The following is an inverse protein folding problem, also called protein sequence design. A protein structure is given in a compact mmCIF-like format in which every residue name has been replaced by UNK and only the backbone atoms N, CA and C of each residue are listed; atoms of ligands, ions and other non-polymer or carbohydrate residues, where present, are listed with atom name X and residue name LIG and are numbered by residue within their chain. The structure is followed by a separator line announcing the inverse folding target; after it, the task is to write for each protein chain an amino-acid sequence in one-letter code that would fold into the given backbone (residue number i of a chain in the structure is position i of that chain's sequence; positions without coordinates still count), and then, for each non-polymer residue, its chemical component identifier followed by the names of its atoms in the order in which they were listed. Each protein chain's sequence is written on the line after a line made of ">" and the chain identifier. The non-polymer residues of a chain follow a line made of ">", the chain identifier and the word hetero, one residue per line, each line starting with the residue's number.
data_IF_081436180513
#
_entry.id   IF_081436180513
#
_cell.length_a   1.000
_cell.length_b   1.000
_cell.length_c   1.000
_cell.angle_alpha   90.00
_cell.angle_beta   90.00
_cell.angle_gamma   90.00
#
_symmetry.space_group_name_H-M   'P 1'
#
loop_
_entity.id
_entity.type
_entity.pdbx_description
1 polymer ?
#
# COMPACT_ATOMS: atom_id res chain seq x y z
N UNK A 1 13.65 6.93 -39.29
CA UNK A 1 11.93 6.29 -38.57
C UNK A 1 12.48 5.90 -37.00
N UNK A 2 12.55 6.99 -36.13
CA UNK A 2 12.93 6.30 -34.51
C UNK A 2 12.09 5.09 -34.10
N UNK A 3 12.73 4.28 -33.89
CA UNK A 3 12.18 2.95 -33.26
C UNK A 3 11.09 3.49 -31.62
N UNK A 4 9.95 3.02 -31.79
CA UNK A 4 8.92 2.91 -30.89
C UNK A 4 9.79 2.89 -29.97
N UNK A 5 9.87 3.60 -28.81
CA UNK A 5 10.67 3.20 -27.62
C UNK A 5 10.48 1.65 -27.09
N UNK A 6 9.40 1.11 -26.93
CA UNK A 6 9.53 -0.37 -27.05
C UNK A 6 10.13 -1.44 -27.88
N UNK A 7 10.21 -1.08 -29.50
CA UNK A 7 10.81 -1.54 -29.92
C UNK A 7 12.46 -1.47 -30.32
N UNK A 8 12.88 -0.34 -29.63
CA UNK A 8 14.14 -0.25 -28.82
C UNK A 8 14.96 -0.73 -27.98
N UNK A 9 13.45 -1.08 -26.91
CA UNK A 9 13.57 -1.71 -25.88
C UNK A 9 13.98 -3.37 -26.06
N UNK A 10 12.61 -3.98 -26.73
CA UNK A 10 12.60 -5.42 -27.29
C UNK A 10 14.59 -5.75 -27.72
N UNK A 11 15.04 -4.71 -28.69
CA UNK A 11 16.00 -4.89 -29.54
C UNK A 11 16.93 -4.46 -28.46
N UNK A 12 17.09 -3.93 -27.64
CA UNK A 12 18.50 -3.61 -26.62
C UNK A 12 18.47 -4.70 -25.86
N UNK A 13 17.77 -5.91 -25.64
CA UNK A 13 17.78 -6.61 -24.71
C UNK A 13 18.16 -8.15 -25.70
N UNK A 14 18.78 -8.00 -27.09
CA UNK A 14 19.40 -9.24 -27.88
C UNK A 14 20.73 -9.02 -27.52
N UNK A 15 21.69 -10.21 -27.70
CA UNK A 15 22.94 -9.91 -26.86
C UNK A 15 23.74 -9.31 -28.07
N UNK A 16 23.44 -8.69 -29.48
CA UNK A 16 24.05 -8.23 -30.51
C UNK A 16 23.55 -6.65 -30.60
N UNK A 17 22.59 -6.25 -29.57
CA UNK A 17 21.97 -4.58 -29.85
C UNK A 17 23.28 -3.50 -30.22
N UNK A 18 22.91 -2.58 -31.22
CA UNK A 18 23.74 -1.55 -31.32
C UNK A 18 23.40 -0.53 -29.93
N UNK A 19 24.30 -0.29 -29.65
CA UNK A 19 24.19 0.58 -28.55
C UNK A 19 23.43 2.32 -28.91
N UNK A 20 22.34 2.36 -27.96
CA UNK A 20 21.56 3.85 -28.73
C UNK A 20 22.07 4.80 -28.36
N UNK A 21 23.16 6.14 -29.52
CA UNK A 21 23.81 7.12 -28.60
C UNK A 21 22.85 8.45 -28.86
N UNK A 22 21.99 8.58 -27.25
CA UNK A 22 21.22 10.40 -27.40
C UNK A 22 22.69 11.66 -26.72
N UNK A 23 22.50 12.26 -28.28
CA UNK A 23 23.71 13.18 -28.52
C UNK A 23 25.14 13.04 -27.88
N UNK A 24 25.47 11.58 -28.49
CA UNK A 24 26.87 11.08 -28.46
C UNK A 24 27.05 10.50 -27.03
N UNK A 25 26.24 10.71 -25.96
CA UNK A 25 26.24 9.93 -25.00
C UNK A 25 24.97 8.31 -24.96
N UNK A 26 26.16 7.32 -24.75
CA UNK A 26 25.86 6.02 -24.63
C UNK A 26 24.46 5.60 -23.68
N UNK A 27 23.02 5.15 -24.16
CA UNK A 27 21.87 5.27 -23.20
C UNK A 27 21.38 3.76 -23.43
N UNK A 28 21.67 3.38 -21.71
CA UNK A 28 21.34 2.09 -21.65
C UNK A 28 20.08 1.56 -21.94
N UNK A 29 18.74 1.09 -22.27
CA UNK A 29 17.83 0.48 -21.83
C UNK A 29 17.45 -0.45 -21.14
N UNK A 30 17.59 0.20 -19.89
CA UNK A 30 17.08 -1.48 -19.39
C UNK A 30 15.89 -0.94 -18.78
N UNK A 31 14.88 -2.44 -18.27
CA UNK A 31 13.48 -2.23 -17.90
C UNK A 31 13.25 -1.49 -16.38
N UNK A 32 12.79 -0.19 -16.40
CA UNK A 32 12.88 0.58 -15.74
C UNK A 32 11.35 0.45 -15.15
N UNK A 33 10.67 -0.55 -15.17
CA UNK A 33 9.03 -0.66 -14.82
C UNK A 33 8.81 -1.08 -13.32
N UNK A 34 9.90 -1.57 -12.58
CA UNK A 34 10.35 -2.42 -11.83
C UNK A 34 11.05 -1.71 -11.30
N UNK A 35 11.39 -0.78 -11.45
CA UNK A 35 12.38 -0.02 -10.15
C UNK A 35 12.18 0.89 -9.65
N UNK A 36 12.17 1.71 -8.23
CA UNK A 36 11.85 2.72 -7.05
C UNK A 36 12.29 3.67 -7.32
N UNK A 37 13.58 3.46 -7.15
CA UNK A 37 14.16 5.17 -7.39
C UNK A 37 14.12 5.81 -8.54
N UNK A 38 14.12 5.24 -9.77
CA UNK A 38 13.83 6.18 -11.38
C UNK A 38 12.40 6.55 -11.47
N UNK A 39 11.57 5.78 -10.74
CA UNK A 39 10.25 7.00 -10.81
C UNK A 39 10.18 7.23 -9.46
N UNK A 40 10.65 7.51 -8.18
CA UNK A 40 10.54 8.69 -7.21
C UNK A 40 11.78 9.45 -7.54
N UNK A 41 12.61 9.47 -8.41
CA UNK A 41 13.12 10.70 -8.66
C UNK A 41 12.54 11.47 -9.90
N UNK A 42 12.35 10.90 -11.40
CA UNK A 42 11.29 11.03 -11.84
C UNK A 42 10.38 12.08 -11.42
N UNK A 43 9.83 11.35 -10.55
CA UNK A 43 8.05 12.26 -10.49
C UNK A 43 8.70 13.22 -9.03
N UNK A 44 9.65 13.37 -8.29
CA UNK A 44 10.17 14.71 -7.79
C UNK A 44 10.69 15.86 -8.86
N UNK A 45 11.47 15.59 -9.60
CA UNK A 45 12.23 16.38 -10.34
C UNK A 45 10.54 16.57 -11.28
N UNK A 46 10.07 15.88 -12.19
CA UNK A 46 8.70 16.44 -12.47
C UNK A 46 7.80 17.37 -11.62
N UNK A 47 7.46 17.14 -10.70
CA UNK A 47 7.10 18.32 -9.48
C UNK A 47 7.77 19.59 -9.78
N UNK A 48 8.88 19.62 -9.69
CA UNK A 48 9.61 20.93 -9.65
C UNK A 48 9.89 21.80 -10.96
N UNK A 49 10.08 20.60 -11.97
CA UNK A 49 10.00 21.15 -13.14
C UNK A 49 8.42 21.97 -13.52
N UNK A 50 7.37 21.16 -13.13
CA UNK A 50 6.13 21.31 -13.44
C UNK A 50 5.65 22.59 -13.04
N UNK A 51 5.52 22.52 -11.56
CA UNK A 51 5.54 24.01 -10.72
C UNK A 51 6.43 25.46 -11.34
N UNK A 52 7.67 24.95 -12.20
CA UNK A 52 8.50 26.04 -12.61
C UNK A 52 7.59 26.39 -14.06
N UNK A 53 7.12 25.34 -15.15
CA UNK A 53 6.94 25.77 -15.92
C UNK A 53 5.32 26.26 -15.64
N UNK A 54 4.81 25.92 -14.84
CA UNK A 54 3.37 26.00 -14.08
C UNK A 54 3.52 27.76 -13.97
N UNK A 55 4.41 28.23 -13.50
CA UNK A 55 4.95 29.76 -12.65
C UNK A 55 5.17 31.07 -14.29
N UNK A 56 6.12 30.17 -15.30
CA UNK A 56 6.70 30.68 -16.99
C UNK A 56 5.22 31.03 -17.91
N UNK A 57 4.59 30.04 -17.84
CA UNK A 57 3.42 29.79 -18.77
C UNK A 57 2.31 30.43 -18.42
N UNK A 58 1.56 31.23 -19.74
CA UNK A 58 0.25 31.84 -19.66
C UNK A 58 -0.57 30.58 -19.15
N UNK A 59 -1.80 31.39 -18.64
CA UNK A 59 -2.59 30.49 -18.34
C UNK A 59 -3.74 30.11 -19.69
N UNK A 60 -3.64 30.23 -20.82
CA UNK A 60 -4.01 29.93 -22.07
C UNK A 60 -3.41 28.90 -22.87
N UNK A 61 -1.83 28.39 -22.35
CA UNK A 61 -1.13 27.20 -22.70
C UNK A 61 -0.82 26.15 -22.03
N UNK A 62 -0.61 26.18 -20.70
CA UNK A 62 -0.05 25.89 -19.14
C UNK A 62 -0.73 24.18 -20.22
N UNK A 63 -1.72 23.99 -20.05
CA UNK A 63 -2.68 22.53 -20.14
C UNK A 63 -2.05 22.01 -21.59
N UNK A 64 -1.68 22.44 -22.03
CA UNK A 64 -0.71 21.65 -23.39
C UNK A 64 0.57 21.86 -23.00
N UNK A 65 1.60 22.70 -23.07
CA UNK A 65 2.84 22.68 -23.30
C UNK A 65 3.55 21.83 -21.71
N UNK A 66 2.53 22.17 -20.59
CA UNK A 66 3.50 22.10 -19.30
C UNK A 66 3.78 20.50 -19.43
N UNK A 67 3.07 19.66 -19.36
CA UNK A 67 3.04 17.79 -19.49
C UNK A 67 3.64 18.27 -20.44
N UNK A 68 3.92 17.97 -21.66
CA UNK A 68 4.54 18.17 -22.97
C UNK A 68 5.97 18.52 -22.54
N UNK A 69 6.50 19.86 -21.74
CA UNK A 69 7.75 19.76 -21.44
C UNK A 69 8.14 19.15 -20.58
N UNK A 70 7.69 18.71 -19.76
CA UNK A 70 7.56 17.56 -18.26
C UNK A 70 8.32 16.12 -19.12
N UNK A 71 7.55 15.61 -19.43
CA UNK A 71 7.80 14.34 -20.44
C UNK A 71 9.23 14.53 -21.47
N UNK A 72 9.28 15.38 -22.10
CA UNK A 72 10.27 16.28 -23.05
C UNK A 72 11.86 15.95 -22.29
N UNK A 73 11.79 16.95 -20.90
CA UNK A 73 12.81 16.61 -20.15
C UNK A 73 12.89 15.80 -19.50
N UNK A 74 11.87 15.46 -18.17
CA UNK A 74 12.25 14.38 -17.39
C UNK A 74 12.45 13.03 -18.31
N UNK A 75 11.59 12.68 -19.26
CA UNK A 75 12.01 11.25 -19.89
C UNK A 75 13.96 10.76 -19.98
N UNK A 76 14.56 12.16 -20.90
CA UNK A 76 16.11 11.83 -21.54
C UNK A 76 16.52 11.85 -19.93
N UNK A 77 15.94 12.74 -19.12
CA UNK A 77 16.79 13.10 -18.07
C UNK A 77 16.86 11.19 -17.03
N UNK A 78 15.92 10.91 -16.92
CA UNK A 78 15.50 9.36 -16.17
C UNK A 78 16.33 8.36 -17.23
N UNK A 79 16.67 8.44 -17.98
CA UNK A 79 17.70 7.01 -19.09
C UNK A 79 19.00 7.83 -18.78
N UNK A 80 19.40 9.21 -18.99
CA UNK A 80 20.87 9.20 -18.98
C UNK A 80 21.56 9.35 -17.50
N UNK A 81 20.97 9.85 -16.59
CA UNK A 81 21.43 10.01 -15.50
C UNK A 81 21.03 8.73 -14.27
N UNK A 82 19.46 9.04 -14.46
CA UNK A 82 19.09 7.74 -12.63
C UNK A 82 19.15 7.07 -13.16
N UNK A 83 18.91 6.08 -14.31
CA UNK A 83 19.33 4.56 -14.49
C UNK A 83 20.07 4.77 -14.89
N UNK A 84 21.32 4.76 -15.05
CA UNK A 84 23.01 4.34 -14.88
C UNK A 84 23.28 4.65 -13.77
N UNK A 85 23.00 5.89 -12.56
CA UNK A 85 23.08 5.96 -11.08
C UNK A 85 22.98 4.52 -10.76
N UNK A 86 21.45 4.37 -10.63
CA UNK A 86 20.94 3.15 -10.19
C UNK A 86 21.73 1.77 -10.71
N UNK A 87 22.25 1.38 -11.52
CA UNK A 87 23.12 0.51 -12.13
C UNK A 87 24.07 0.50 -11.72
N UNK A 88 25.12 2.18 -11.37
CA UNK A 88 25.98 1.62 -10.69
C UNK A 88 26.32 1.09 -9.38
N UNK A 89 25.33 2.22 -9.00
CA UNK A 89 24.88 1.70 -7.08
C UNK A 89 25.03 0.14 -6.99
N UNK A 90 23.65 -0.57 -7.48
CA UNK A 90 23.42 -1.64 -7.29
C UNK A 90 24.93 -2.72 -7.73
N UNK A 91 25.63 -2.58 -8.44
CA UNK A 91 26.84 -3.10 -9.36
C UNK A 91 27.82 -2.50 -8.07
N UNK A 92 27.98 -1.68 -7.14
CA UNK A 92 28.55 -1.56 -6.65
C UNK A 92 28.21 -2.26 -5.17
N UNK A 93 27.35 -2.60 -5.05
CA UNK A 93 26.59 -3.30 -3.49
C UNK A 93 26.54 -4.81 -4.40
N UNK A 94 26.44 -5.11 -5.35
CA UNK A 94 27.08 -6.68 -6.05
C UNK A 94 28.25 -6.89 -5.67
N UNK A 95 29.66 -5.73 -6.19
CA UNK A 95 30.83 -6.17 -6.40
C UNK A 95 31.62 -5.83 -4.96
N UNK A 96 30.62 -5.53 -3.48
CA UNK A 96 30.58 -5.46 -2.12
C UNK A 96 30.38 -6.72 -1.63
N UNK A 97 29.27 -7.08 -2.41
CA UNK A 97 28.65 -8.80 -1.61
C UNK A 97 29.62 -9.59 -2.40
N UNK A 98 30.37 -9.58 -3.39
CA UNK A 98 30.72 -10.50 -4.26
C UNK A 98 32.53 -10.74 -2.77
N UNK A 99 33.02 -9.48 -2.78
CA UNK A 99 34.04 -9.42 -2.02
C UNK A 99 33.62 -9.67 -0.84
N UNK A 100 32.80 -9.48 0.04
CA UNK A 100 32.29 -10.31 1.06
C UNK A 100 32.28 -11.27 1.46
N UNK A 101 31.86 -12.35 0.40
CA UNK A 101 31.10 -13.87 0.39
C UNK A 101 32.37 -13.89 0.21
N UNK A 102 33.78 -14.16 -0.92
CA UNK A 102 34.70 -14.56 -0.90
C UNK A 102 35.23 -14.58 0.46
N UNK A 103 35.44 -13.41 1.22
CA UNK A 103 36.12 -13.58 2.73
C UNK A 103 35.87 -14.29 3.90
N UNK A 104 34.34 -13.90 3.97
CA UNK A 104 33.42 -14.19 5.15
C UNK A 104 32.35 -14.40 4.75
N UNK A 105 31.63 -15.87 4.34
CA UNK A 105 30.59 -15.97 4.12
C UNK A 105 29.29 -15.72 4.87
N UNK A 106 29.44 -16.02 5.87
CA UNK A 106 28.74 -16.21 6.93
C UNK A 106 28.54 -14.57 7.28
N UNK A 107 29.07 -13.61 7.04
CA UNK A 107 29.01 -11.84 7.78
C UNK A 107 28.13 -11.56 5.82
N UNK A 108 28.66 -11.75 5.43
CA UNK A 108 28.04 -11.73 4.05
C UNK A 108 26.81 -12.10 3.83
N UNK A 109 26.56 -13.15 4.45
CA UNK A 109 25.13 -13.73 4.77
C UNK A 109 24.07 -12.88 5.74
N UNK A 110 24.61 -12.57 6.65
CA UNK A 110 24.38 -11.41 7.78
C UNK A 110 23.86 -10.12 7.14
N UNK A 111 24.96 -9.61 6.50
CA UNK A 111 24.75 -8.58 5.56
C UNK A 111 23.39 -8.32 4.67
N UNK A 112 23.30 -9.46 3.53
CA UNK A 112 22.05 -9.35 2.69
C UNK A 112 21.23 -9.41 3.76
N UNK A 113 21.24 -10.40 4.47
CA UNK A 113 19.64 -11.10 5.38
C UNK A 113 19.24 -10.04 6.20
N UNK A 114 19.83 -9.19 6.67
CA UNK A 114 19.88 -7.67 7.17
C UNK A 114 19.06 -6.54 6.28
N UNK A 115 19.71 -6.08 5.38
CA UNK A 115 19.35 -5.24 3.99
C UNK A 115 18.82 -5.67 2.84
N UNK A 116 18.64 -7.10 2.69
CA UNK A 116 17.73 -7.37 1.43
C UNK A 116 16.54 -6.25 1.62
N UNK A 117 15.56 -6.48 2.80
CA UNK A 117 14.24 -5.75 2.81
C UNK A 117 14.44 -4.02 2.29
N UNK A 118 15.91 -3.37 3.32
CA UNK A 118 15.78 -1.77 3.07
C UNK A 118 16.50 -1.70 1.32
N UNK A 119 17.07 -2.91 0.75
CA UNK A 119 17.07 -3.08 -0.54
C UNK A 119 15.79 -2.64 -1.84
N UNK A 120 14.63 -3.63 -1.08
CA UNK A 120 13.38 -3.85 -1.65
C UNK A 120 12.76 -2.24 -1.69
N UNK A 121 12.81 -1.95 -0.58
CA UNK A 121 11.96 -0.83 0.03
C UNK A 121 12.34 0.60 -1.29
N UNK A 122 13.89 0.67 -1.25
CA UNK A 122 14.35 1.02 -2.38
C UNK A 122 14.63 0.94 -4.11
N UNK A 123 13.76 -0.21 -4.07
CA UNK A 123 14.56 -0.58 -5.31
C UNK A 123 15.41 -1.19 -6.13
N UNK A 124 16.27 -0.73 -5.48
CA UNK A 124 17.66 -1.49 -5.18
C UNK A 124 17.89 -2.96 -5.76
N UNK A 125 17.13 -3.59 -5.74
CA UNK A 125 17.04 -5.53 -5.32
C UNK A 125 16.89 -5.32 -6.92
N UNK A 126 16.26 -4.99 -7.42
CA UNK A 126 15.96 -5.38 -9.04
C UNK A 126 17.96 -5.39 -10.29
N UNK A 127 18.29 -4.30 -9.75
CA UNK A 127 19.70 -4.09 -10.12
C UNK A 127 20.76 -5.33 -9.87
N UNK A 128 20.50 -6.39 -8.78
CA UNK A 128 21.13 -6.93 -8.67
C UNK A 128 20.21 -8.69 -9.07
N UNK A 129 19.24 -8.54 -9.49
CA UNK A 129 19.15 -9.67 -10.28
C UNK A 129 19.77 -10.16 -11.61
N UNK A 130 20.60 -9.00 -12.26
CA UNK A 130 21.40 -9.48 -13.48
C UNK A 130 22.85 -10.30 -12.99
N UNK A 131 23.17 -10.12 -11.54
CA UNK A 131 24.12 -10.69 -10.82
C UNK A 131 23.84 -12.48 -10.86
N UNK A 132 22.48 -12.84 -10.41
CA UNK A 132 22.42 -14.25 -10.13
C UNK A 132 22.42 -14.78 -11.50
N UNK A 133 21.55 -13.77 -12.09
CA UNK A 133 21.98 -14.68 -13.94
C UNK A 133 23.21 -14.92 -14.58
N UNK A 134 23.98 -13.90 -14.34
CA UNK A 134 25.17 -14.31 -14.48
C UNK A 134 26.20 -15.42 -13.64
N UNK A 135 25.73 -15.35 -12.41
CA UNK A 135 26.10 -16.38 -11.48
C UNK A 135 25.54 -17.87 -12.00
N UNK A 136 24.60 -17.52 -12.50
CA UNK A 136 23.98 -19.60 -13.22
C UNK A 136 24.54 -19.53 -14.63
N UNK A 137 25.02 -18.66 -15.26
CA UNK A 137 25.78 -18.34 -16.78
C UNK A 137 26.84 -18.83 -16.69
N UNK A 138 27.60 -18.42 -15.83
CA UNK A 138 29.44 -18.58 -15.81
C UNK A 138 29.45 -19.55 -14.49
N UNK A 139 28.92 -20.26 -13.47
CA UNK A 139 28.99 -20.96 -12.33
C UNK A 139 28.42 -22.45 -12.37
N UNK A 140 26.92 -22.02 -12.67
CA UNK A 140 25.81 -23.07 -12.98
C UNK A 140 24.58 -22.74 -12.05
N UNK A 141 25.49 -22.23 -10.99
CA UNK A 141 24.18 -22.12 -9.73
C UNK A 141 24.44 -20.63 -9.39
N UNK A 142 23.90 -20.12 -8.04
CA UNK A 142 23.89 -18.44 -7.25
C UNK A 142 23.92 -18.76 -6.04
N UNK A 143 24.74 -17.78 -5.41
CA UNK A 143 24.94 -17.70 -3.73
C UNK A 143 24.46 -16.49 -3.35
N UNK A 144 23.82 -16.09 -4.03
CA UNK A 144 22.79 -14.83 -3.42
C UNK A 144 21.43 -14.96 -3.18
N UNK A 145 20.48 -15.98 -3.95
CA UNK A 145 19.12 -16.20 -3.36
C UNK A 145 19.20 -16.81 -2.46
N UNK A 146 20.09 -17.52 -2.07
CA UNK A 146 19.53 -18.22 -0.91
C UNK A 146 19.87 -17.70 0.54
N UNK A 147 20.95 -16.61 0.24
CA UNK A 147 20.86 -15.86 1.84
C UNK A 147 19.67 -14.57 1.61
N UNK A 148 18.95 -14.34 0.59
CA UNK A 148 17.41 -13.69 0.83
C UNK A 148 16.76 -14.15 1.36
N UNK A 149 16.49 -15.34 1.56
CA UNK A 149 15.11 -16.59 1.50
C UNK A 149 14.57 -15.92 3.49
N UNK A 150 16.09 -16.36 4.14
CA UNK A 150 15.81 -15.48 5.52
C UNK A 150 15.01 -14.28 5.57
N UNK A 151 15.40 -13.13 4.85
CA UNK A 151 15.18 -11.83 4.96
C UNK A 151 13.36 -11.74 4.90
N UNK A 152 13.23 -12.42 3.78
CA UNK A 152 11.40 -12.56 3.10
C UNK A 152 11.18 -13.39 4.24
N UNK A 153 11.42 -14.05 4.94
CA UNK A 153 10.60 -15.09 5.75
C UNK A 153 10.60 -14.32 7.56
N UNK A 154 11.67 -13.40 7.62
CA UNK A 154 11.56 -13.01 8.67
C UNK A 154 10.38 -11.82 8.42
N UNK A 155 10.09 -11.16 7.51
CA UNK A 155 9.23 -10.28 7.26
C UNK A 155 7.93 -11.17 7.58
N UNK A 156 7.54 -12.66 6.95
CA UNK A 156 6.80 -12.80 6.91
C UNK A 156 6.14 -13.74 8.83
N UNK A 157 7.26 -13.49 9.30
CA UNK A 157 7.37 -14.07 10.99
C UNK A 157 6.99 -12.71 11.47
N UNK A 158 7.32 -11.62 11.08
CA UNK A 158 6.89 -10.34 11.82
C UNK A 158 5.58 -9.54 11.67
N UNK A 159 4.83 -10.08 10.18
CA UNK A 159 3.75 -9.67 9.96
C UNK A 159 2.89 -10.86 10.98
N UNK A 160 3.05 -12.01 11.02
CA UNK A 160 2.73 -13.03 11.67
C UNK A 160 2.72 -12.70 13.29
N UNK A 161 3.20 -12.23 13.57
CA UNK A 161 3.90 -11.36 15.27
C UNK A 161 3.25 -10.18 15.41
N UNK A 162 2.45 -9.34 14.31
CA UNK A 162 1.51 -8.55 14.67
C UNK A 162 0.31 -9.18 14.32
N UNK A 163 -0.17 -9.71 13.31
CA UNK A 163 -1.47 -10.68 13.60
C UNK A 163 -2.09 -11.04 14.67
N UNK A 164 -0.71 -11.77 15.57
CA UNK A 164 -1.24 -12.65 16.61
C UNK A 164 -1.94 -11.44 17.85
N UNK A 165 -0.54 -10.23 18.10
CA UNK A 165 -1.03 -8.93 18.81
C UNK A 165 -1.90 -8.03 18.16
N UNK A 166 -2.51 -7.97 17.19
CA UNK A 166 -3.45 -7.08 16.62
C UNK A 166 -4.94 -7.48 17.16
N UNK A 167 -5.16 -6.34 17.72
CA UNK A 167 -6.80 -6.37 18.67
C UNK A 167 -8.00 -5.74 17.25
N UNK A 168 -8.05 -4.96 16.26
CA UNK A 168 -8.19 -4.59 15.02
C UNK A 168 -8.75 -5.51 14.21
N UNK A 169 -9.77 -5.65 13.69
CA UNK A 169 -9.96 -6.80 12.95
C UNK A 169 -9.73 -6.77 11.38
N UNK A 170 -9.83 -5.35 11.23
CA UNK A 170 -9.08 -4.99 9.91
C UNK A 170 -8.05 -5.48 9.90
N UNK A 171 -7.08 -4.87 10.52
CA UNK A 171 -5.82 -4.74 10.49
C UNK A 171 -4.84 -6.05 10.94
N UNK A 172 -5.67 -7.11 11.34
CA UNK A 172 -5.46 -8.17 11.59
C UNK A 172 -5.73 -9.18 10.46
N UNK A 173 -6.90 -8.73 9.11
CA UNK A 173 -6.74 -9.30 8.38
C UNK A 173 -5.96 -9.12 7.19
N UNK A 174 -5.42 -7.60 7.62
CA UNK A 174 -4.03 -7.10 6.72
C UNK A 174 -2.53 -7.60 6.76
N UNK A 175 -2.24 -7.95 8.30
CA UNK A 175 -1.71 -8.68 8.67
C UNK A 175 -1.44 -10.07 8.59
N UNK A 176 -2.56 -10.62 8.17
CA UNK A 176 -2.93 -12.29 7.89
C UNK A 176 -2.65 -12.68 6.20
N UNK A 177 -3.15 -11.87 5.45
CA UNK A 177 -2.90 -11.65 4.50
C UNK A 177 -1.88 -11.17 3.43
N UNK A 178 -0.90 -10.27 4.41
CA UNK A 178 0.09 -9.84 3.95
C UNK A 178 1.39 -10.86 4.58
N UNK A 179 1.30 -11.43 5.23
CA UNK A 179 1.97 -13.06 6.02
C UNK A 179 2.06 -14.08 4.92
N UNK A 180 1.03 -13.98 4.22
CA UNK A 180 0.75 -15.45 3.52
C UNK A 180 1.22 -15.09 2.31
N UNK A 181 0.79 -14.25 1.98
CA UNK A 181 1.91 -13.48 0.07
C UNK A 181 3.18 -13.16 0.31
N UNK A 182 3.51 -12.61 1.64
CA UNK A 182 5.23 -12.72 1.98
C UNK A 182 5.37 -14.22 1.96
N UNK A 183 4.86 -15.30 1.96
CA UNK A 183 5.29 -16.62 1.93
C UNK A 183 5.98 -17.05 0.46
N UNK A 184 4.86 -16.41 -0.56
CA UNK A 184 5.73 -16.67 -1.87
C UNK A 184 6.79 -15.28 -2.59
N UNK A 185 7.18 -15.01 -1.16
CA UNK A 185 8.18 -14.19 -2.06
C UNK A 185 7.54 -12.34 -2.11
N UNK A 186 6.01 -12.36 -1.95
CA UNK A 186 5.74 -10.87 -2.06
C UNK A 186 5.52 -10.81 -1.04
N UNK A 187 6.93 -9.60 -1.05
CA UNK A 187 7.06 -8.90 0.86
C UNK A 187 6.57 -7.18 1.21
N UNK A 188 5.46 -6.59 -0.06
CA UNK A 188 5.36 -5.33 -0.13
C UNK A 188 3.99 -5.00 0.58
N UNK A 189 3.25 -6.12 0.50
CA UNK A 189 2.02 -6.04 1.72
C UNK A 189 2.73 -5.79 3.10
N UNK A 190 3.59 -6.75 3.22
CA UNK A 190 3.67 -6.98 4.75
C UNK A 190 4.94 -6.08 5.19
N UNK A 191 5.99 -5.08 3.99
CA UNK A 191 6.72 -4.06 4.67
C UNK A 191 5.92 -2.87 4.95
N UNK A 192 4.87 -2.73 3.71
CA UNK A 192 4.40 -1.21 3.84
C UNK A 192 3.42 -1.17 4.91
N UNK A 193 2.40 -2.26 4.64
CA UNK A 193 1.20 -2.51 5.01
C UNK A 193 1.13 -2.70 7.02
N UNK A 194 2.34 -3.72 6.84
CA UNK A 194 2.40 -4.22 8.47
C UNK A 194 3.27 -3.82 9.39
N UNK A 195 4.64 -4.31 8.99
CA UNK A 195 5.73 -3.98 9.48
C UNK A 195 6.15 -2.94 9.84
N UNK A 196 6.61 -1.74 8.32
CA UNK A 196 7.22 -0.50 8.75
C UNK A 196 6.48 0.44 9.40
N UNK A 197 4.52 0.43 9.38
CA UNK A 197 4.11 1.59 9.82
C UNK A 197 4.50 1.80 11.60
N UNK A 198 4.74 0.13 12.24
CA UNK A 198 5.00 0.31 13.47
C UNK A 198 6.54 0.09 13.71
N UNK A 199 7.46 0.61 12.58
CA UNK A 199 8.88 0.62 12.85
C UNK A 199 9.57 -0.81 13.35
N UNK A 200 8.91 -1.18 14.71
CA UNK A 200 9.71 -2.28 15.44
C UNK A 200 9.97 -3.71 14.95
N UNK A 201 8.74 -3.88 13.96
CA UNK A 201 8.59 -5.09 13.81
C UNK A 201 9.32 -5.56 12.25
N UNK A 202 9.47 -4.00 11.76
CA UNK A 202 10.44 -4.40 10.68
C UNK A 202 11.84 -4.30 10.88
N UNK A 203 12.27 -3.70 12.25
CA UNK A 203 13.48 -3.83 12.64
C UNK A 203 14.10 -5.21 13.17
N UNK A 204 12.95 -5.62 14.01
CA UNK A 204 12.88 -7.43 14.32
C UNK A 204 13.33 -8.00 13.06
N UNK A 205 12.35 -8.18 12.43
CA UNK A 205 12.33 -9.10 10.24
C UNK A 205 13.92 -9.34 10.47
N UNK A 206 14.59 -7.13 9.95
CA UNK A 206 15.83 -7.50 9.69
C UNK A 206 17.17 -7.60 10.48
N UNK A 207 16.95 -7.86 11.82
CA UNK A 207 17.74 -8.51 12.27
C UNK A 207 17.61 -9.89 12.66
N UNK A 208 16.56 -10.69 12.42
CA UNK A 208 16.20 -12.10 12.15
C UNK A 208 16.37 -12.61 11.04
N UNK A 209 16.26 -11.89 10.06
CA UNK A 209 16.84 -12.48 8.32
C UNK A 209 18.08 -12.40 8.46
N UNK A 210 19.05 -11.42 9.13
CA UNK A 210 20.65 -11.53 9.15
C UNK A 210 20.75 -13.04 10.10
N UNK A 211 20.30 -13.10 10.97
CA UNK A 211 20.42 -14.50 11.80
C UNK A 211 20.75 -15.59 11.02
N UNK A 212 18.99 -15.73 10.24
CA UNK A 212 19.03 -17.10 9.52
C UNK A 212 19.94 -17.05 8.29
N UNK A 213 20.02 -15.48 7.78
CA UNK A 213 20.96 -15.41 6.21
C UNK A 213 22.82 -16.08 6.66
N UNK A 214 22.66 -15.81 7.60
CA UNK A 214 24.04 -15.81 8.68
C UNK A 214 24.80 -17.37 8.63
N UNK A 215 23.44 -18.23 9.03
CA UNK A 215 23.54 -19.95 9.17
C UNK A 215 23.47 -20.02 7.48
N UNK A 216 22.78 -19.63 6.63
CA UNK A 216 22.84 -20.41 5.14
C UNK A 216 24.40 -20.07 4.40
N UNK A 217 24.59 -18.42 4.98
CA UNK A 217 26.19 -18.28 4.36
C UNK A 217 27.45 -18.90 5.02
N UNK A 218 27.67 -19.47 5.84
CA UNK A 218 28.26 -20.27 6.81
C UNK A 218 28.19 -21.49 6.09
N UNK A 219 27.28 -22.34 5.99
CA UNK A 219 26.95 -23.30 4.98
C UNK A 219 27.35 -23.31 3.45
N UNK A 220 27.70 -21.79 3.20
CA UNK A 220 27.70 -21.30 1.67
C UNK A 220 26.85 -22.38 0.55
N UNK A 221 25.06 -22.23 1.41
CA UNK A 221 24.12 -23.11 0.18
C UNK A 221 24.15 -21.94 -1.05
N UNK A 222 23.72 -23.37 -2.00
CA UNK A 222 23.42 -22.77 -3.24
C UNK A 222 22.33 -22.83 -3.69
N UNK A 223 21.98 -22.53 -4.77
CA UNK A 223 20.99 -22.32 -5.55
C UNK A 223 20.97 -22.94 -6.89
N UNK A 224 20.29 -23.63 -7.69
CA UNK A 224 21.03 -24.55 -9.11
C UNK A 224 19.63 -23.81 -9.79
N UNK A 225 18.69 -23.61 -9.71
CA UNK A 225 17.61 -23.08 -10.62
C UNK A 225 17.06 -21.73 -9.95
N UNK A 226 16.69 -20.39 -11.11
CA UNK A 226 16.45 -19.78 -11.10
C UNK A 226 14.90 -19.49 -10.27
N UNK A 227 14.77 -18.73 -9.61
CA UNK A 227 13.66 -18.65 -9.03
C UNK A 227 13.31 -17.27 -7.95
N UNK A 228 11.93 -16.76 -7.96
CA UNK A 228 11.90 -15.58 -6.50
C UNK A 228 12.19 -16.49 -5.55
N UNK A 229 13.18 -15.30 -4.39
CA UNK A 229 12.99 -16.05 -2.89
C UNK A 229 11.74 -16.18 -2.21
N UNK A 230 11.58 -16.99 -1.60
CA UNK A 230 10.59 -17.32 -1.19
C UNK A 230 10.33 -18.75 -0.54
N UNK A 231 9.05 -18.99 0.28
CA UNK A 231 9.33 -20.89 0.62
C UNK A 231 9.81 -21.67 -0.08
N UNK A 232 9.54 -21.44 -1.41
CA UNK A 232 10.14 -22.60 -2.44
C UNK A 232 11.39 -22.87 -2.47
N UNK A 233 12.40 -21.91 -2.16
CA UNK A 233 14.09 -21.75 -2.43
C UNK A 233 14.38 -22.54 -1.69
N UNK A 234 14.58 -23.60 -0.89
CA UNK A 234 14.80 -24.78 -0.16
C UNK A 234 14.75 -25.99 -1.59
N UNK A 235 13.77 -25.94 -2.08
CA UNK A 235 13.67 -26.85 -3.36
C UNK A 235 14.86 -26.44 -4.43
N UNK A 236 15.16 -25.40 -4.63
CA UNK A 236 16.14 -24.65 -5.61
C UNK A 236 17.21 -25.03 -5.16
N UNK A 237 17.38 -25.14 -3.66
CA UNK A 237 18.81 -25.53 -3.81
C UNK A 237 19.16 -26.95 -3.24
N UNK A 238 18.35 -28.02 -3.68
CA UNK A 238 18.69 -29.38 -3.99
C UNK A 238 19.87 -29.83 -4.66
N UNK A 239 20.71 -30.13 -4.58
CA UNK A 239 21.69 -30.59 -4.94
C UNK A 239 21.61 -31.59 -6.09
N UNK A 240 22.18 -32.24 -7.37
CA UNK A 240 21.71 -33.26 -8.08
C UNK A 240 22.16 -34.50 -7.22
N UNK A 241 22.93 -34.47 -6.20
CA UNK A 241 23.51 -35.62 -5.24
C UNK A 241 22.04 -35.82 -4.29
N UNK A 242 21.17 -35.05 -3.68
CA UNK A 242 19.97 -35.40 -3.09
C UNK A 242 20.51 -34.28 -1.86
N UNK A 243 19.15 -34.64 -0.93
CA UNK A 243 19.36 -34.12 0.11
C UNK A 243 20.67 -33.57 1.34
N UNK A 244 21.68 -32.70 1.07
CA UNK A 244 22.84 -32.46 1.91
C UNK A 244 22.34 -31.64 3.24
N UNK A 245 23.87 -31.64 3.74
CA UNK A 245 23.69 -30.34 4.92
C UNK A 245 22.96 -28.83 4.59
N UNK A 246 23.66 -28.21 3.08
CA UNK A 246 23.14 -27.10 2.30
C UNK A 246 21.55 -26.66 2.71
N UNK A 247 21.34 -27.77 2.56
CA UNK A 247 19.60 -27.53 1.93
C UNK A 247 19.01 -27.81 3.62
N UNK A 248 19.54 -28.39 4.50
CA UNK A 248 19.36 -28.31 5.80
C UNK A 248 19.34 -27.07 6.40
N UNK A 249 20.73 -26.36 6.33
CA UNK A 249 21.57 -25.28 6.48
C UNK A 249 20.13 -24.15 6.09
N UNK A 250 19.21 -24.15 4.42
CA UNK A 250 18.48 -23.02 4.20
C UNK A 250 17.26 -23.24 5.15
N UNK A 251 17.02 -24.71 5.27
CA UNK A 251 15.46 -24.90 6.01
C UNK A 251 15.98 -24.44 7.72
N UNK A 252 16.99 -24.53 8.16
CA UNK A 252 17.29 -23.76 9.92
C UNK A 252 17.31 -22.55 9.30
N UNK A 253 17.68 -21.81 8.79
CA UNK A 253 18.21 -20.53 9.01
C UNK A 253 16.75 -19.86 8.23
N UNK A 254 16.13 -19.90 7.40
CA UNK A 254 14.53 -20.03 7.61
C UNK A 254 13.32 -19.73 8.22
N UNK A 255 13.79 -21.46 9.23
CA UNK A 255 12.73 -21.33 10.25
C UNK A 255 13.59 -20.35 11.57
N UNK A 256 14.68 -20.06 11.76
CA UNK A 256 14.72 -19.34 12.94
C UNK A 256 14.90 -18.06 12.41
N UNK A 257 14.81 -17.66 10.81
CA UNK A 257 14.63 -16.16 10.70
C UNK A 257 12.86 -15.32 11.05
N UNK A 258 12.24 -16.73 10.35
CA UNK A 258 10.62 -16.69 10.62
C UNK A 258 9.99 -16.66 12.81
N UNK A 259 11.13 -17.38 12.79
CA UNK A 259 10.36 -17.62 14.02
C UNK A 259 11.30 -16.93 15.15
N UNK A 260 12.24 -16.68 14.92
CA UNK A 260 12.85 -14.77 15.65
C UNK A 260 12.26 -14.00 15.69
N UNK A 261 12.20 -13.83 14.22
CA UNK A 261 10.96 -12.78 13.89
C UNK A 261 9.72 -12.41 14.83
N UNK A 262 9.08 -13.62 14.55
CA UNK A 262 7.82 -13.83 14.74
C UNK A 262 7.78 -13.21 16.87
N UNK A 263 8.28 -14.17 17.53
CA UNK A 263 8.76 -14.07 19.19
C UNK A 263 9.41 -12.60 19.40
N UNK A 264 10.49 -12.44 18.90
CA UNK A 264 10.50 -10.87 18.78
C UNK A 264 9.72 -9.96 18.45
N UNK A 265 8.88 -9.79 17.73
CA UNK A 265 7.87 -9.06 17.45
C UNK A 265 6.59 -9.19 18.67
N UNK A 266 6.10 -10.53 18.95
CA UNK A 266 5.47 -10.48 20.10
C UNK A 266 6.00 -10.04 21.57
N UNK A 267 7.31 -9.92 22.00
CA UNK A 267 7.76 -10.09 22.52
C UNK A 267 7.59 -8.31 22.93
N UNK A 268 8.33 -8.02 22.14
CA UNK A 268 8.44 -6.28 22.01
C UNK A 268 7.36 -5.33 22.33
N UNK A 269 6.16 -6.19 21.28
CA UNK A 269 4.91 -5.73 21.28
C UNK A 269 4.20 -5.50 23.11
N UNK A 270 4.45 -6.61 23.66
CA UNK A 270 3.87 -6.93 25.05
C UNK A 270 5.03 -5.86 26.24
N UNK A 271 6.51 -5.93 25.89
CA UNK A 271 6.87 -4.65 26.18
C UNK A 271 6.77 -3.36 26.35
N UNK A 272 6.12 -3.16 25.36
CA UNK A 272 5.92 -1.62 24.49
C UNK A 272 4.24 -1.73 25.08
N UNK A 273 3.54 -2.05 24.92
CA UNK A 273 2.58 -2.41 25.50
C UNK A 273 2.36 -2.08 27.21
N UNK A 274 3.30 -2.96 27.59
CA UNK A 274 3.27 -2.52 28.74
C UNK A 274 3.92 -1.49 29.81
N UNK A 275 4.71 -0.72 28.80
CA UNK A 275 5.21 1.05 28.47
C UNK A 275 3.94 1.95 28.50
N UNK A 276 3.02 1.92 28.44
CA UNK A 276 1.80 2.53 27.96
C UNK A 276 0.79 2.52 29.34
N UNK A 277 0.99 3.07 30.18
CA UNK A 277 0.07 3.00 31.66
C UNK A 277 -1.44 2.53 30.90
N UNK A 278 -1.78 1.32 31.16
CA UNK A 278 -3.64 0.92 29.99
C UNK A 278 -4.41 1.86 30.45
N UNK A 279 -4.69 2.34 29.15
CA UNK A 279 -5.90 2.65 28.44
C UNK A 279 -6.41 0.68 28.66
N UNK A 280 -7.51 0.70 29.57
CA UNK A 280 -8.03 -0.42 29.60
C UNK A 280 -8.70 -0.60 28.45
N UNK A 281 -8.62 -2.12 27.98
CA UNK A 281 -9.32 -2.56 27.14
C UNK A 281 -10.52 -2.39 27.13
N UNK A 282 -11.09 -2.25 26.19
CA UNK A 282 -12.75 -1.61 25.70
C UNK A 282 -13.49 -2.99 26.03
N UNK A 283 -13.79 -3.15 27.73
CA UNK A 283 -14.58 -4.26 27.67
C UNK A 283 -16.20 -3.94 27.17
N UNK A 284 -17.06 -5.23 26.48
CA UNK A 284 -17.99 -4.89 25.75
C UNK A 284 -18.50 -4.76 27.16
N UNK A 285 -19.32 -3.11 26.73
CA UNK A 285 -20.03 -3.16 28.24
C UNK A 285 -21.28 -2.06 27.35
N UNK A 286 -22.54 -2.54 27.20
CA UNK A 286 -23.32 -2.09 26.36
C UNK A 286 -23.42 -0.56 27.08
N UNK A 287 -23.82 0.25 25.53
CA UNK A 287 -23.52 1.58 25.76
C UNK A 287 -24.65 2.42 26.67
N UNK A 288 -24.32 2.95 27.81
CA UNK A 288 -25.14 3.81 28.78
C UNK A 288 -25.19 5.22 28.13
N UNK A 289 -26.42 5.90 27.47
CA UNK A 289 -26.08 6.58 26.65
C UNK A 289 -25.66 8.04 27.58
N UNK A 290 -24.56 8.06 26.70
CA UNK A 290 -24.19 9.76 27.33
C UNK A 290 -24.75 10.65 26.25
N UNK A 291 -25.56 11.77 27.10
CA UNK A 291 -25.64 13.10 26.23
C UNK A 291 -24.66 13.45 25.52
N UNK A 292 -24.67 14.69 23.90
CA UNK A 292 -23.90 14.96 23.30
C UNK A 292 -23.18 16.04 23.81
N UNK A 293 -22.07 16.43 23.62
CA UNK A 293 -21.31 17.78 23.76
C UNK A 293 -22.12 18.62 22.79
N UNK A 294 -22.31 19.57 23.30
CA UNK A 294 -22.94 20.54 22.07
C UNK A 294 -21.87 21.44 21.08
N UNK A 295 -21.05 20.75 20.68
CA UNK A 295 -19.85 21.39 19.40
C UNK A 295 -19.37 19.97 18.62
N UNK A 296 -19.89 19.93 17.37
CA UNK A 296 -18.98 19.17 16.24
C UNK A 296 -19.56 18.06 15.92
N UNK A 297 -20.91 17.62 16.31
CA UNK A 297 -21.55 16.54 16.07
C UNK A 297 -21.82 16.34 14.48
N UNK A 298 -22.09 15.18 13.55
CA UNK A 298 -22.20 14.92 12.89
C UNK A 298 -24.07 14.08 12.56
N UNK A 299 -25.18 14.97 12.05
CA UNK A 299 -25.99 14.25 11.81
C UNK A 299 -26.37 13.42 11.10
N UNK A 300 -27.38 12.60 11.05
CA UNK A 300 -27.46 11.37 9.88
C UNK A 300 -28.20 11.90 8.87
N UNK A 301 -27.77 11.70 7.38
CA UNK A 301 -29.04 11.91 6.49
C UNK A 301 -29.64 11.81 6.19
N UNK A 302 -29.98 10.80 6.59
CA UNK A 302 -31.02 9.46 5.97
C UNK A 302 -31.86 8.72 7.54
N UNK A 303 -33.15 8.36 7.59
CA UNK A 303 -33.85 7.65 8.28
C UNK A 303 -33.34 6.43 7.79
N UNK A 304 -33.32 5.05 8.58
CA UNK A 304 -32.70 4.04 8.43
C UNK A 304 -31.77 3.06 9.33
N UNK A 305 -31.53 1.94 9.17
CA UNK A 305 -30.81 0.82 9.52
C UNK A 305 -29.33 1.41 9.75
N UNK A 306 -28.61 1.23 10.81
CA UNK A 306 -27.65 1.77 10.85
C UNK A 306 -26.63 0.53 10.63
N UNK A 307 -25.76 -0.01 9.80
CA UNK A 307 -24.71 -0.59 9.26
C UNK A 307 -23.51 -0.47 9.72
N UNK A 308 -22.82 -1.18 10.14
CA UNK A 308 -21.50 -1.24 10.30
C UNK A 308 -20.44 -1.29 9.04
N UNK A 309 -19.58 -0.32 8.77
CA UNK A 309 -18.97 -0.08 7.36
C UNK A 309 -18.40 -1.79 6.98
N UNK A 310 -17.67 -2.77 8.05
CA UNK A 310 -17.14 -4.09 7.76
C UNK A 310 -18.42 -4.86 7.11
N UNK A 311 -19.23 -4.59 7.25
CA UNK A 311 -20.21 -5.44 6.91
C UNK A 311 -20.99 -4.73 5.65
N UNK A 312 -20.99 -3.87 5.10
CA UNK A 312 -21.33 -3.27 3.70
C UNK A 312 -20.75 -4.33 2.77
N UNK A 313 -21.56 -5.14 1.64
CA UNK A 313 -20.70 -5.94 0.81
C UNK A 313 -19.55 -5.43 0.29
N UNK A 314 -19.70 -4.46 -0.63
CA UNK A 314 -18.64 -3.69 -0.84
C UNK A 314 -17.21 -3.42 -0.22
N UNK A 315 -16.33 -4.10 -0.93
CA UNK A 315 -14.47 -4.47 -0.28
C UNK A 315 -14.14 -3.11 0.19
N UNK A 316 -14.57 -1.87 -1.27
CA UNK A 316 -13.79 -0.65 -0.82
C UNK A 316 -14.45 0.14 0.36
N UNK A 317 -15.66 -0.03 0.32
CA UNK A 317 -16.50 0.55 1.74
C UNK A 317 -16.15 -0.14 2.74
N UNK A 318 -15.98 -0.81 2.99
CA UNK A 318 -15.73 -2.12 4.34
C UNK A 318 -14.37 -2.31 4.66
N UNK A 319 -13.46 -2.13 3.76
CA UNK A 319 -12.12 -1.89 3.89
C UNK A 319 -11.46 -0.37 4.64
N UNK A 320 -12.64 0.78 4.71
CA UNK A 320 -12.31 2.08 5.46
C UNK A 320 -11.19 2.79 4.81
N UNK A 321 -10.61 2.51 3.31
CA UNK A 321 -9.87 3.38 2.42
C UNK A 321 -10.45 4.40 1.61
N UNK A 322 -11.65 4.75 2.02
CA UNK A 322 -12.10 5.97 1.44
C UNK A 322 -12.68 6.83 2.61
N UNK A 323 -12.33 6.63 4.21
CA UNK A 323 -12.26 7.03 4.72
C UNK A 323 -13.07 6.55 6.29
N UNK A 324 -13.16 6.71 7.73
CA UNK A 324 -13.96 6.44 8.14
C UNK A 324 -15.35 6.98 8.35
N UNK A 325 -16.28 5.84 8.88
CA UNK A 325 -17.60 6.53 8.95
C UNK A 325 -18.61 5.03 9.02
N UNK A 326 -20.39 5.15 8.64
CA UNK A 326 -21.17 4.42 8.95
C UNK A 326 -21.91 4.10 7.92
N UNK A 327 -22.43 2.95 7.31
CA UNK A 327 -23.19 2.87 6.45
C UNK A 327 -24.73 2.84 7.09
N UNK A 328 -25.88 3.46 6.29
CA UNK A 328 -27.25 2.80 6.06
C UNK A 328 -28.39 2.63 5.52
N UNK A 329 -29.07 1.68 5.67
CA UNK A 329 -30.21 1.02 4.93
C UNK A 329 -31.07 1.86 5.13
N UNK A 330 -31.16 2.80 4.01
CA UNK A 330 -32.65 3.68 4.02
C UNK A 330 -34.18 3.10 4.10
N UNK A 331 -34.58 3.95 4.65
CA UNK A 331 -36.50 3.50 4.88
C UNK A 331 -36.62 4.77 3.87
N UNK A 332 -36.57 5.74 4.14
CA UNK A 332 -36.67 6.80 3.62
C UNK A 332 -36.07 7.07 2.23
N UNK A 333 -36.53 7.40 0.78
CA UNK A 333 -35.66 7.98 -0.33
C UNK A 333 -35.08 9.22 -0.24
N UNK A 334 -34.78 9.64 0.66
CA UNK A 334 -34.26 11.16 0.58
C UNK A 334 -32.89 11.22 1.86
N UNK A 335 -31.97 12.00 1.34
CA UNK A 335 -30.62 12.71 1.94
C UNK A 335 -31.09 14.22 1.62
N UNK A 336 -30.61 13.96 3.45
CA UNK A 336 -30.45 15.53 3.93
C UNK A 336 -28.82 15.91 4.00
N UNK A 337 -28.82 17.34 4.58
CA UNK A 337 -27.36 17.73 4.94
C UNK A 337 -27.28 17.55 6.57
N UNK A 338 -26.16 16.42 6.75
CA UNK A 338 -25.36 15.70 8.06
C UNK A 338 -24.89 17.36 8.92
N UNK A 339 -24.59 18.02 8.35
CA UNK A 339 -23.70 19.14 8.55
C UNK A 339 -24.55 20.85 7.99
N UNK A 340 -23.80 21.98 8.56
CA UNK A 340 -23.71 23.18 8.29
C UNK A 340 -22.96 23.19 7.15
N UNK A 341 -22.57 23.90 5.77
CA UNK A 341 -21.37 23.88 5.03
C UNK A 341 -21.80 24.22 3.45
N UNK A 342 -20.65 23.48 2.65
CA UNK A 342 -20.95 23.71 1.17
C UNK A 342 -20.58 22.53 0.64
N UNK A 343 -21.83 22.28 -0.94
CA UNK A 343 -21.89 21.67 -1.91
C UNK A 343 -19.92 21.35 -2.17
N UNK A 344 -19.51 20.23 -1.86
CA UNK A 344 -18.35 20.38 -2.41
C UNK A 344 -18.30 19.51 -3.73
N UNK A 345 -18.73 18.46 -4.04
CA UNK A 345 -19.04 17.67 -5.00
C UNK A 345 -20.34 17.24 -5.18
N UNK A 346 -21.39 17.10 -6.47
CA UNK A 346 -22.31 16.62 -6.96
C UNK A 346 -22.15 15.51 -8.13
N UNK A 347 -21.60 14.30 -7.81
CA UNK A 347 -21.78 13.57 -9.27
C UNK A 347 -22.62 13.24 -9.86
N UNK A 348 -22.28 13.37 -11.33
CA UNK A 348 -22.79 13.67 -12.71
C UNK A 348 -24.29 12.79 -12.60
N UNK A 349 -24.24 11.37 -11.98
CA UNK A 349 -25.49 10.31 -12.02
C UNK A 349 -25.75 10.49 -10.20
N UNK A 350 -25.66 11.06 -9.55
CA UNK A 350 -26.23 11.50 -8.35
C UNK A 350 -26.22 10.37 -7.48
N UNK A 351 -25.52 9.61 -7.93
CA UNK A 351 -25.33 8.30 -6.56
C UNK A 351 -24.51 9.41 -5.45
N UNK A 352 -23.74 10.15 -5.50
CA UNK A 352 -23.04 10.41 -4.39
C UNK A 352 -22.89 11.99 -4.16
N UNK A 353 -22.68 12.62 -3.31
CA UNK A 353 -22.56 13.85 -2.94
C UNK A 353 -21.44 14.46 -1.83
N UNK A 354 -20.73 15.52 -1.94
CA UNK A 354 -19.79 15.03 -0.76
C UNK A 354 -20.02 16.94 -0.34
N UNK A 355 -19.53 17.16 1.02
CA UNK A 355 -20.12 17.75 1.56
C UNK A 355 -18.89 18.63 2.13
N UNK A 356 -18.55 19.81 2.28
CA UNK A 356 -17.62 20.31 3.14
C UNK A 356 -17.91 21.48 4.62
N UNK A 357 -18.18 20.66 5.81
CA UNK A 357 -18.80 21.50 6.69
C UNK A 357 -18.04 23.04 6.86
N UNK A 358 -18.50 23.94 7.64
CA UNK A 358 -18.04 25.12 7.91
C UNK A 358 -16.68 25.13 8.90
N UNK A 359 -16.83 23.61 9.49
CA UNK A 359 -15.59 23.11 10.58
C UNK A 359 -14.76 22.62 9.99
N UNK A 360 -14.56 22.49 8.99
CA UNK A 360 -13.50 21.94 7.52
C UNK A 360 -13.51 20.04 7.66
N UNK A 361 -14.47 19.47 7.79
CA UNK A 361 -14.92 18.21 7.80
C UNK A 361 -15.19 17.54 6.50
N UNK A 362 -14.72 17.09 5.42
CA UNK A 362 -15.25 16.69 4.33
C UNK A 362 -16.28 15.49 4.78
N UNK A 363 -17.38 15.54 4.22
CA UNK A 363 -18.08 14.19 4.14
C UNK A 363 -18.53 13.95 2.69
N UNK A 364 -18.53 12.53 3.14
CA UNK A 364 -18.99 11.50 1.26
C UNK A 364 -20.19 11.09 1.83
N UNK A 365 -21.43 11.18 1.12
CA UNK A 365 -22.74 9.99 1.28
C UNK A 365 -22.90 9.80 -0.01
N UNK A 366 -22.52 8.25 -0.38
CA UNK A 366 -23.01 7.47 -1.46
C UNK A 366 -23.73 6.50 -1.25
N UNK A 367 -24.97 6.78 -2.06
CA UNK A 367 -26.26 6.44 -1.91
C UNK A 367 -26.47 4.85 -2.96
N UNK A 368 -26.97 3.80 -1.92
CA UNK A 368 -26.44 2.59 -2.72
C UNK A 368 -24.67 2.44 -3.36
N UNK A 369 -24.45 1.13 -3.44
CA UNK A 369 -23.78 0.25 -3.51
C UNK A 369 -23.77 -0.19 -5.16
N UNK A 370 -22.83 0.32 -6.31
CA UNK A 370 -22.66 0.35 -7.65
C UNK A 370 -23.46 1.12 -8.45
N UNK A 371 -24.93 1.79 -7.59
CA UNK A 371 -26.00 2.76 -8.07
C UNK A 371 -25.08 3.71 -9.46
N UNK A 372 -24.05 4.36 -9.36
CA UNK A 372 -23.74 4.84 -10.60
C UNK A 372 -24.39 3.91 -12.27
N UNK A 373 -24.17 2.67 -11.82
CA UNK A 373 -24.31 2.43 -13.12
C UNK A 373 -25.88 2.61 -13.66
N UNK A 374 -26.54 2.85 -12.55
CA UNK A 374 -28.01 3.84 -13.23
C UNK A 374 -27.98 4.91 -14.10
N UNK A 375 -27.17 5.43 -14.35
CA UNK A 375 -26.90 6.85 -14.68
C UNK A 375 -27.67 7.32 -14.70
N UNK A 376 -27.85 8.04 -13.52
CA UNK A 376 -28.98 9.52 -13.12
C UNK A 376 -30.37 8.93 -12.93
N UNK A 377 -30.73 7.77 -13.12
CA UNK A 377 -32.16 7.03 -13.13
C UNK A 377 -32.58 6.95 -12.09
N UNK A 378 -33.47 7.00 -11.22
CA UNK A 378 -33.62 7.38 -10.34
C UNK A 378 -33.72 7.94 -9.15
N UNK A 379 -32.77 9.15 -9.48
CA UNK A 379 -31.98 9.94 -8.54
C UNK A 379 -32.68 11.75 -9.34
N UNK A 380 -32.81 12.87 -8.11
CA UNK A 380 -33.12 13.85 -7.97
C UNK A 380 -32.34 14.69 -7.29
N UNK A 381 -31.84 15.53 -7.50
CA UNK A 381 -30.84 16.22 -6.86
C UNK A 381 -31.81 17.69 -6.50
N UNK A 382 -31.45 18.10 -5.44
CA UNK A 382 -32.37 19.90 -5.15
C UNK A 382 -31.53 20.97 -4.98
N UNK A 383 -30.05 20.39 -4.95
CA UNK A 383 -28.85 21.40 -4.45
C UNK A 383 -27.52 21.35 -5.91
N UNK A 384 -26.64 22.42 -6.00
CA UNK A 384 -25.47 22.18 -7.05
C UNK A 384 -24.26 22.97 -6.23
N UNK A 385 -23.21 22.70 -6.74
CA UNK A 385 -21.86 22.28 -6.37
C UNK A 385 -21.66 23.96 -6.16
N UNK A 386 -20.95 24.31 -4.84
CA UNK A 386 -21.02 25.36 -4.30
C UNK A 386 -22.41 26.26 -3.64
N UNK A 387 -23.54 25.64 -3.38
CA UNK A 387 -24.30 25.71 -2.88
C UNK A 387 -24.12 25.54 -1.12
N UNK A 388 -24.27 26.60 -0.59
CA UNK A 388 -24.49 26.34 1.12
C UNK A 388 -26.02 26.20 1.77
N UNK A 389 -25.51 25.05 2.46
CA UNK A 389 -26.53 24.19 3.08
C UNK A 389 -26.10 24.53 4.46
N UNK A 390 -27.60 24.34 5.23
CA UNK A 390 -27.93 24.23 6.94
C UNK A 390 -28.43 22.56 6.92
N UNK A 391 -27.78 22.06 7.95
CA UNK A 391 -28.39 20.69 8.85
C UNK A 391 -29.83 20.49 8.58
N UNK A 392 -30.04 19.54 8.08
CA UNK A 392 -31.42 19.09 7.62
C UNK A 392 -32.06 19.46 6.19
N UNK A 393 -31.27 19.85 5.50
CA UNK A 393 -31.68 20.69 3.91
C UNK A 393 -31.78 19.96 3.40
N UNK A 394 -32.51 19.43 2.07
CA UNK A 394 -32.54 18.56 1.16
C UNK A 394 -31.98 18.43 0.48
N UNK A 395 -30.82 17.55 -0.14
CA UNK A 395 -29.64 17.31 -0.91
C UNK A 395 -30.12 16.44 -2.35
N UNK A 396 -30.81 14.80 -1.94
CA UNK A 396 -31.01 14.03 -2.90
C UNK A 396 -32.21 13.51 -2.60
N UNK A 397 -32.98 13.00 -3.50
CA UNK A 397 -34.07 12.11 -3.53
C UNK A 397 -33.75 10.99 -4.47
N UNK A 398 -34.28 9.86 -3.91
CA UNK A 398 -34.54 8.64 -4.99
C UNK A 398 -35.75 8.04 -4.76
N UNK A 399 -35.66 6.41 -5.31
CA UNK A 399 -36.67 6.16 -5.72
C UNK A 399 -36.05 4.34 -4.94
N UNK A 400 -36.21 3.89 -3.94
CA UNK A 400 -36.04 2.73 -3.41
C UNK A 400 -36.39 1.40 -4.29
N UNK A 401 -37.41 1.28 -4.19
CA UNK A 401 -38.51 0.18 -4.93
C UNK A 401 -37.57 -0.17 -6.08
N UNK A 402 -37.28 0.92 -7.32
CA UNK A 402 -36.75 1.06 -8.86
C UNK A 402 -35.45 0.70 -8.35
N UNK A 403 -34.91 1.31 -7.94
CA UNK A 403 -32.96 0.73 -7.74
C UNK A 403 -33.34 -0.48 -7.00
N UNK A 404 -34.31 -0.81 -6.42
CA UNK A 404 -33.97 -2.72 -6.04
C UNK A 404 -34.10 -3.57 -7.16
N UNK A 405 -35.51 -3.05 -7.62
CA UNK A 405 -35.91 -3.63 -8.58
C UNK A 405 -34.60 -3.81 -9.60
N UNK A 406 -33.76 -2.56 -9.85
CA UNK A 406 -32.88 -2.71 -11.44
C UNK A 406 -31.78 -3.37 -10.66
N UNK A 407 -31.70 -4.25 -9.44
CA UNK A 407 -30.57 -5.27 -8.96
C UNK A 407 -29.55 -4.70 -8.03
N UNK A 408 -29.53 -3.49 -7.64
CA UNK A 408 -28.33 -2.70 -6.89
C UNK A 408 -29.25 -2.86 -5.55
N UNK A 409 -27.86 -2.41 -4.35
CA UNK A 409 -28.35 -2.42 -3.28
C UNK A 409 -28.33 -1.06 -2.40
N UNK A 410 -29.20 -0.37 -1.67
CA UNK A 410 -29.63 0.64 -1.36
C UNK A 410 -28.53 0.92 -0.31
N UNK A 411 -28.07 0.06 0.25
CA UNK A 411 -26.83 0.40 1.38
C UNK A 411 -25.76 1.72 1.07
N UNK A 412 -26.23 2.56 2.00
CA UNK A 412 -25.62 4.25 1.72
C UNK A 412 -24.35 4.45 3.09
N UNK A 413 -22.90 4.22 2.46
CA UNK A 413 -22.32 4.71 3.29
C UNK A 413 -22.12 6.54 3.27
N UNK A 414 -22.00 6.65 4.60
CA UNK A 414 -21.90 8.16 5.18
C UNK A 414 -20.17 8.23 5.92
N UNK A 415 -19.55 8.32 4.94
CA UNK A 415 -17.90 8.66 5.32
C UNK A 415 -17.53 10.21 5.84
N UNK A 416 -16.27 10.41 6.42
CA UNK A 416 -15.39 11.14 6.72
C UNK A 416 -14.16 10.85 6.00
N UNK A 417 -14.21 11.41 4.34
CA UNK A 417 -13.04 11.73 3.40
C UNK A 417 -11.91 12.28 4.19
N UNK A 418 -11.83 13.04 4.81
CA UNK A 418 -10.63 13.73 5.94
C UNK A 418 -10.53 13.04 7.21
N UNK A 419 -10.78 11.57 7.37
CA UNK A 419 -10.63 11.38 8.42
C UNK A 419 -9.66 10.85 9.19
N UNK A 420 -8.28 11.41 8.41
CA UNK A 420 -6.69 11.34 9.14
C UNK A 420 -6.29 12.41 9.77
N UNK A 421 -7.21 13.43 9.64
CA UNK A 421 -7.05 14.41 9.97
C UNK A 421 -7.36 14.94 11.53
N UNK A 422 -8.32 13.61 12.63
CA UNK A 422 -8.74 14.11 13.36
C UNK A 422 -8.13 12.36 14.11
N UNK A 423 -7.90 12.83 15.67
CA UNK A 423 -7.89 11.71 16.55
C UNK A 423 -8.71 10.80 16.25
N UNK A 424 -10.10 10.68 16.74
CA UNK A 424 -11.17 9.58 16.23
C UNK A 424 -12.44 10.22 15.67
N UNK A 425 -13.08 9.09 14.97
CA UNK A 425 -14.38 9.05 14.06
C UNK A 425 -15.35 7.94 15.01
N UNK A 426 -16.26 8.40 16.01
CA UNK A 426 -17.03 7.68 16.85
C UNK A 426 -18.22 7.71 16.34
N UNK A 427 -18.99 6.45 15.95
CA UNK A 427 -20.51 6.53 15.32
C UNK A 427 -21.68 6.35 17.25
N UNK A 428 -22.52 7.29 17.01
CA UNK A 428 -23.41 6.85 17.74
C UNK A 428 -24.43 5.44 17.40
N UNK A 429 -24.78 4.76 18.75
CA UNK A 429 -25.35 3.80 18.76
C UNK A 429 -26.67 3.92 19.17
N UNK A 430 -27.17 3.37 18.38
CA UNK A 430 -28.73 2.57 17.80
C UNK A 430 -28.80 2.11 16.61
N UNK A 431 -29.48 0.41 16.56
CA UNK A 431 -29.84 -0.01 15.58
C UNK A 431 -30.50 0.55 14.54
N UNK A 432 -31.38 1.30 14.51
CA UNK A 432 -32.40 2.11 14.14
C UNK A 432 -32.10 4.10 14.36
N UNK A 433 -32.18 5.00 13.03
CA UNK A 433 -31.57 6.23 13.38
C UNK A 433 -32.66 7.03 12.41
N UNK A 434 -33.08 8.16 12.63
CA UNK A 434 -34.14 9.30 12.20
C UNK A 434 -33.43 10.55 11.36
N UNK A 435 -33.46 10.75 10.16
CA UNK A 435 -32.61 11.75 9.92
C UNK A 435 -32.57 13.03 10.89
N UNK A 436 -30.97 13.54 10.67
CA UNK A 436 -31.40 14.90 11.77
C UNK A 436 -30.37 13.87 12.98
N UNK A 437 -30.91 12.51 13.86
CA UNK A 437 -30.58 12.20 14.77
C UNK A 437 -28.54 12.26 15.12
N UNK A 438 -28.10 12.36 16.19
CA UNK A 438 -26.37 12.55 15.75
C UNK A 438 -26.08 11.21 15.77
N UNK A 439 -25.32 11.15 14.17
CA UNK A 439 -24.64 9.73 13.65
C UNK A 439 -23.44 9.96 14.41
N UNK A 440 -22.45 10.79 14.20
CA UNK A 440 -20.56 10.59 14.46
C UNK A 440 -20.70 11.90 15.03
N UNK A 441 -19.80 11.47 15.94
CA UNK A 441 -18.93 12.30 16.74
C UNK A 441 -17.32 12.45 16.20
N UNK A 442 -16.96 13.64 15.85
CA UNK A 442 -15.20 14.07 16.03
C UNK A 442 -14.53 14.37 16.70
N UNK A 443 -13.38 13.59 16.85
CA UNK A 443 -12.53 13.93 18.05
C UNK A 443 -11.34 14.19 17.56
N UNK A 444 -11.35 15.63 17.96
CA UNK A 444 -10.55 16.39 17.27
C UNK A 444 -8.57 16.05 17.75
#
# INVERSE_FOLDING_TARGET
>A
MHPLILTAFENGQKADALGLDFLGIPVTLLNYSSSVIPIIFSAWLCSILERRLNAWLPSAIKNFFTPLLCLMVITPVTFLLVGPLSTWISEMIAAGYLWLYQAVPAFAGAVMGGFWQIFVMFGLHWGLVPLCINNFTVLGYDTMIPLLMPAIMAQVGAALGVFLCERDAQKKVVAGSAALTGLFGITEPAVYGVNLPRKYPFVIACISGALGATIIGYAQTKVYSFGLPSIFTFMQTIPSTGIDFTVWASVIGGVIAIGCAFVGTVMLHFITAKRQPAQGAPQEKTPEVITPPEQGGICSPMTGEIVPLIHVADTTFASGLLGKGIAILPSVGEVRSPVAGRIASLFATLHAIGIESDDGVEILIHVGIDTVKLDGKFFSAHVNVGDKVNTGDRLISFDIPAIREAGFDVTTPVLISNSDDFTDVLPHGTAQISAGEPLLSIIR
#
